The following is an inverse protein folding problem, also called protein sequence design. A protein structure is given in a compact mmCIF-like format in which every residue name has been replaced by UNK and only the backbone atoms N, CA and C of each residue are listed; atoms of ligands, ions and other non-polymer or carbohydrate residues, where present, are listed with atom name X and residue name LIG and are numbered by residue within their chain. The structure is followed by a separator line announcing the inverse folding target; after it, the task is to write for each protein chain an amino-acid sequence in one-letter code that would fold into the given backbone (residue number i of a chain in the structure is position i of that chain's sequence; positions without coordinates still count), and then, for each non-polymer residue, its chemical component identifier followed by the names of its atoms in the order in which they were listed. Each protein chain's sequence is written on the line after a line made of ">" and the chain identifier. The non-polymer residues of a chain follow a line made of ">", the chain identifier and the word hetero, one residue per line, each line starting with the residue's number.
data_IF_313367638938
#
_entry.id   IF_313367638938
#
_cell.length_a   1.000
_cell.length_b   1.000
_cell.length_c   1.000
_cell.angle_alpha   90.00
_cell.angle_beta   90.00
_cell.angle_gamma   90.00
#
_symmetry.space_group_name_H-M   'P 1'
#
loop_
_entity.id
_entity.type
_entity.pdbx_description
1 polymer ?
#
# COMPACT_ATOMS: atom_id res chain seq x y z
N UNK A 1 33.47 -22.50 -15.80
CA UNK A 1 31.86 -23.48 -16.30
C UNK A 1 31.12 -23.95 -14.88
N UNK A 2 31.34 -23.94 -13.82
CA UNK A 2 30.38 -24.49 -12.79
C UNK A 2 30.35 -23.27 -11.78
N UNK A 3 31.36 -22.60 -11.84
CA UNK A 3 31.12 -21.12 -10.74
C UNK A 3 30.72 -20.34 -11.24
N UNK A 4 30.41 -20.48 -12.66
CA UNK A 4 29.50 -19.04 -13.35
C UNK A 4 27.42 -19.65 -12.81
N UNK A 5 27.18 -21.04 -12.75
CA UNK A 5 26.31 -21.35 -12.93
C UNK A 5 25.74 -20.87 -11.08
N UNK A 6 26.72 -20.97 -10.46
CA UNK A 6 26.57 -20.63 -9.10
C UNK A 6 25.88 -19.15 -8.57
N UNK A 7 26.92 -18.50 -9.76
CA UNK A 7 26.83 -16.84 -9.28
C UNK A 7 25.43 -17.08 -9.69
N UNK A 8 25.17 -16.95 -11.06
CA UNK A 8 23.76 -16.80 -11.87
C UNK A 8 22.80 -17.23 -10.85
N UNK A 9 22.39 -18.10 -10.06
CA UNK A 9 21.76 -19.17 -9.14
C UNK A 9 21.29 -18.12 -8.24
N UNK A 10 22.23 -17.42 -7.80
CA UNK A 10 22.29 -16.58 -6.11
C UNK A 10 21.87 -14.83 -6.75
N UNK A 11 22.20 -14.41 -8.01
CA UNK A 11 21.54 -13.14 -8.46
C UNK A 11 20.32 -13.48 -8.81
N UNK A 12 19.78 -14.39 -9.36
CA UNK A 12 18.12 -14.44 -8.95
C UNK A 12 17.58 -14.35 -8.43
N UNK A 13 18.04 -15.36 -6.92
CA UNK A 13 17.41 -15.62 -5.63
C UNK A 13 17.40 -14.33 -5.18
N UNK A 14 18.55 -13.34 -4.97
CA UNK A 14 18.39 -11.86 -5.05
C UNK A 14 16.94 -11.11 -5.30
N UNK A 15 17.03 -10.81 -6.71
CA UNK A 15 15.94 -10.53 -7.49
C UNK A 15 14.65 -10.84 -6.79
N UNK A 16 14.68 -12.11 -6.71
CA UNK A 16 13.23 -12.71 -6.16
C UNK A 16 12.87 -11.85 -4.27
N UNK A 17 13.82 -11.50 -3.78
CA UNK A 17 13.49 -10.70 -2.07
C UNK A 17 13.32 -9.46 -2.49
N UNK A 18 13.04 -9.23 -3.71
CA UNK A 18 12.01 -7.78 -3.49
C UNK A 18 10.73 -8.05 -3.93
N UNK A 19 10.54 -9.41 -3.35
CA UNK A 19 8.90 -9.53 -2.45
C UNK A 19 8.06 -8.49 -1.67
N UNK A 20 7.78 -7.83 -2.34
CA UNK A 20 6.26 -7.39 -1.54
C UNK A 20 6.26 -6.61 0.13
N UNK A 21 6.83 -5.96 0.57
CA UNK A 21 5.97 -5.13 2.02
C UNK A 21 4.77 -4.98 1.78
N UNK A 22 4.25 -5.40 2.04
CA UNK A 22 2.62 -5.53 2.54
C UNK A 22 2.90 -4.53 3.05
N UNK A 23 2.95 -3.46 3.08
CA UNK A 23 2.33 -1.86 3.94
C UNK A 23 1.54 -2.32 5.03
N UNK A 24 2.13 -2.63 5.97
CA UNK A 24 1.28 -2.59 7.30
C UNK A 24 0.32 -1.36 7.77
N UNK A 25 -0.59 -1.30 6.71
CA UNK A 25 -1.68 -0.45 6.71
C UNK A 25 -2.67 -0.97 7.97
N UNK A 26 -2.11 -0.28 9.33
CA UNK A 26 -2.73 -0.51 10.96
C UNK A 26 -4.14 -0.86 10.20
N UNK A 27 -4.54 -2.21 10.23
CA UNK A 27 -5.61 -2.74 10.50
C UNK A 27 -7.30 -1.99 11.24
N UNK A 28 -7.47 -1.14 10.73
CA UNK A 28 -8.48 -0.26 11.42
C UNK A 28 -9.45 0.55 10.09
N UNK A 29 -10.84 -0.34 10.32
CA UNK A 29 -11.96 -0.16 9.58
C UNK A 29 -12.21 1.72 9.57
N UNK A 30 -12.21 2.16 8.44
CA UNK A 30 -12.47 3.72 8.14
C UNK A 30 -13.89 4.15 8.50
N UNK A 31 -14.07 4.98 9.22
CA UNK A 31 -15.61 5.52 9.70
C UNK A 31 -16.09 6.76 8.61
N UNK A 32 -16.30 5.91 7.58
CA UNK A 32 -17.20 6.58 6.41
C UNK A 32 -18.76 7.21 7.14
N UNK A 33 -18.81 8.53 7.26
CA UNK A 33 -19.88 9.32 7.18
C UNK A 33 -21.32 8.95 5.93
N UNK A 34 -21.94 8.59 6.02
CA UNK A 34 -22.43 8.97 4.21
C UNK A 34 -23.06 9.95 4.01
N UNK A 35 -23.10 11.44 5.45
CA UNK A 35 -23.81 12.55 4.69
C UNK A 35 -22.51 13.14 4.65
N UNK A 36 -21.42 13.26 4.40
CA UNK A 36 -20.23 13.61 4.20
C UNK A 36 -20.93 14.38 2.33
N UNK A 37 -21.17 15.71 2.37
CA UNK A 37 -21.29 16.56 0.83
C UNK A 37 -19.54 16.86 0.46
N UNK A 38 -18.63 17.36 1.35
CA UNK A 38 -17.84 17.36 1.42
C UNK A 38 -16.02 17.21 2.46
N UNK A 39 -15.43 16.77 1.75
CA UNK A 39 -13.98 16.47 2.89
C UNK A 39 -13.23 18.40 3.35
N UNK A 40 -12.54 17.71 4.46
CA UNK A 40 -11.53 18.82 4.84
C UNK A 40 -10.62 18.97 3.68
N UNK A 41 -10.02 20.23 3.08
CA UNK A 41 -8.66 20.19 2.92
C UNK A 41 -7.11 19.38 3.72
N UNK A 42 -7.75 19.05 5.49
CA UNK A 42 -6.22 18.70 6.12
C UNK A 42 -5.81 17.55 5.49
N UNK A 43 -4.68 17.33 5.15
CA UNK A 43 -3.46 16.30 5.11
C UNK A 43 -2.90 15.40 6.02
N UNK A 44 -3.59 14.51 6.33
CA UNK A 44 -3.64 13.24 7.10
C UNK A 44 -4.02 11.81 6.59
N UNK A 45 -3.06 11.65 5.92
CA UNK A 45 -2.58 10.39 5.12
C UNK A 45 -3.03 9.05 5.67
N UNK A 46 -4.20 8.38 4.94
CA UNK A 46 -4.60 7.05 5.27
C UNK A 46 -4.30 6.26 3.94
N UNK A 47 -3.60 4.70 4.61
CA UNK A 47 -3.50 3.34 3.45
C UNK A 47 -4.80 2.91 2.93
N UNK A 48 -5.35 2.70 2.05
CA UNK A 48 -6.46 1.83 1.94
C UNK A 48 -5.97 0.47 1.51
N UNK A 49 -6.78 -0.16 1.70
CA UNK A 49 -6.76 -2.17 1.45
C UNK A 49 -5.98 -2.28 -0.11
N UNK A 50 -6.72 -1.47 -1.10
CA UNK A 50 -5.92 -0.90 -2.47
C UNK A 50 -4.40 -0.93 -2.64
N UNK A 51 -3.97 -0.50 -1.46
CA UNK A 51 -2.33 -0.55 -1.32
C UNK A 51 -2.70 1.36 -1.84
N UNK A 52 -3.72 2.03 -2.01
CA UNK A 52 -3.27 3.49 -2.12
C UNK A 52 -3.22 4.16 -0.96
N UNK A 53 -2.53 5.14 -1.19
CA UNK A 53 -2.30 6.27 -0.19
C UNK A 53 -3.64 7.64 -0.76
N UNK A 54 -4.31 7.64 0.85
CA UNK A 54 -5.69 8.89 0.56
C UNK A 54 -5.02 10.11 1.50
N UNK A 55 -5.52 11.21 1.16
CA UNK A 55 -4.94 12.83 1.60
C UNK A 55 -5.87 12.35 3.11
N UNK A 56 -6.92 11.76 3.32
CA UNK A 56 -7.95 11.80 4.88
C UNK A 56 -8.53 10.95 4.81
N UNK A 57 -9.01 10.36 5.47
CA UNK A 57 -10.35 8.94 5.58
C UNK A 57 -11.33 9.71 4.60
N UNK A 58 -11.65 10.66 5.05
CA UNK A 58 -13.11 11.32 4.64
C UNK A 58 -12.42 11.36 2.48
N UNK A 59 -11.48 11.67 2.13
CA UNK A 59 -11.28 11.18 0.41
C UNK A 59 -11.62 9.86 0.06
N UNK A 60 -10.52 8.85 1.39
CA UNK A 60 -10.78 7.46 1.35
C UNK A 60 -12.15 6.87 1.15
N UNK A 61 -13.35 7.23 2.02
CA UNK A 61 -14.42 7.78 2.06
C UNK A 61 -14.96 7.65 0.73
N UNK A 62 -15.12 8.81 -0.07
CA UNK A 62 -15.76 9.47 -0.76
C UNK A 62 -15.44 8.83 -2.23
N UNK A 63 -13.80 8.10 -2.38
CA UNK A 63 -13.65 7.46 -3.85
C UNK A 63 -14.16 6.08 -3.49
N UNK A 64 -14.15 5.62 -2.41
CA UNK A 64 -14.99 4.08 -2.31
C UNK A 64 -16.29 3.77 -1.98
N UNK A 65 -17.08 4.68 -2.54
CA UNK A 65 -18.34 4.70 -2.15
C UNK A 65 -19.01 3.51 -3.04
#
# INVERSE_FOLDING_TARGET
>A
MKTTSVFLLTALALFSLSGNTRTNCLEREANCIKDVSRCTKIYNPVCGTDGNTYPNECVLCQENK
#
